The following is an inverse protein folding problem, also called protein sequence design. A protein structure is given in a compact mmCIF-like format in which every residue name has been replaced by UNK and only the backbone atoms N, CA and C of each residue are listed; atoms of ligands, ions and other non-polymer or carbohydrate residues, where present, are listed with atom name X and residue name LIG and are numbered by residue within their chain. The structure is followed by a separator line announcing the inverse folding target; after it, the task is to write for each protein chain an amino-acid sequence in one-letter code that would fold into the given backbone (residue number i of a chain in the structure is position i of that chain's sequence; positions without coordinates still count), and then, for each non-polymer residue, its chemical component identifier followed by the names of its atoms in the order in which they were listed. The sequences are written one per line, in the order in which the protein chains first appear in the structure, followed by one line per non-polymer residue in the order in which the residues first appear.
data_IF_524033638892
#
_entry.id   IF_524033638892
#
_cell.length_a   1.000
_cell.length_b   1.000
_cell.length_c   1.000
_cell.angle_alpha   90.00
_cell.angle_beta   90.00
_cell.angle_gamma   90.00
#
_symmetry.space_group_name_H-M   'P 1'
#
loop_
_entity.id
_entity.type
_entity.pdbx_description
1 polymer ?
#
# COMPACT_ATOMS: atom_id res chain seq x y z
N UNK A 1 35.90 20.41 4.58
CA UNK A 1 35.11 19.04 4.79
C UNK A 1 33.16 19.41 4.61
N UNK A 2 32.37 18.98 3.66
CA UNK A 2 31.49 19.27 3.78
C UNK A 2 30.70 18.07 3.94
N UNK A 3 29.83 18.14 5.00
CA UNK A 3 28.83 17.49 5.79
C UNK A 3 27.94 17.54 4.66
N UNK A 4 27.37 16.11 4.18
CA UNK A 4 26.80 15.29 3.26
C UNK A 4 25.21 15.74 3.92
N UNK A 5 24.19 15.58 3.41
CA UNK A 5 22.95 16.31 4.03
C UNK A 5 22.24 14.58 4.86
N UNK A 6 21.64 15.01 5.59
CA UNK A 6 20.90 13.84 6.73
C UNK A 6 19.80 13.55 5.87
N UNK A 7 18.81 12.60 5.26
CA UNK A 7 18.33 12.62 4.86
C UNK A 7 17.39 11.95 5.90
N UNK A 8 16.54 12.45 6.39
CA UNK A 8 15.14 11.90 7.50
C UNK A 8 14.23 11.32 6.70
N UNK A 9 13.98 9.70 7.00
CA UNK A 9 13.00 9.08 6.60
C UNK A 9 11.62 9.18 7.07
N UNK A 10 11.15 9.42 5.99
CA UNK A 10 9.71 9.76 6.00
C UNK A 10 8.78 9.08 6.60
N UNK A 11 7.80 8.83 7.95
CA UNK A 11 7.42 8.00 8.45
C UNK A 11 5.86 8.24 7.87
N UNK A 12 5.67 7.07 7.27
CA UNK A 12 4.31 6.92 6.81
C UNK A 12 3.17 5.86 7.77
N UNK A 13 1.70 6.57 8.75
CA UNK A 13 1.29 6.21 9.19
C UNK A 13 0.10 4.75 8.82
N UNK A 14 -0.18 5.19 7.72
CA UNK A 14 -0.48 3.59 7.01
C UNK A 14 0.41 2.21 6.78
N UNK A 15 1.97 2.31 6.97
CA UNK A 15 3.33 1.68 6.62
C UNK A 15 3.98 1.70 8.11
N UNK A 16 3.98 2.07 9.00
CA UNK A 16 4.53 2.09 10.57
C UNK A 16 6.04 1.61 10.22
N UNK A 17 5.96 -0.05 9.26
CA UNK A 17 6.98 -0.78 9.76
C UNK A 17 7.20 -0.63 8.28
N UNK A 18 7.03 -0.24 7.10
CA UNK A 18 7.49 -0.35 5.78
C UNK A 18 7.41 -1.98 5.38
N UNK A 19 5.99 -2.48 5.62
CA UNK A 19 6.05 -4.09 5.08
C UNK A 19 6.25 -4.12 3.73
N UNK A 20 5.69 -2.86 3.28
CA UNK A 20 5.80 -3.48 1.73
C UNK A 20 6.98 -3.24 1.34
N UNK A 21 8.04 -2.66 1.59
CA UNK A 21 9.39 -2.63 1.33
C UNK A 21 9.83 -4.79 1.46
N UNK A 22 9.52 -5.23 3.17
CA UNK A 22 9.27 -6.36 2.44
C UNK A 22 8.80 -7.65 1.90
N UNK A 23 8.33 -6.98 0.85
CA UNK A 23 7.57 -7.93 -0.15
C UNK A 23 8.42 -7.82 -1.53
N UNK A 24 8.29 -8.95 -2.16
CA UNK A 24 9.41 -9.18 -3.41
C UNK A 24 8.27 -8.55 -4.36
N UNK A 25 8.37 -7.89 -5.53
CA UNK A 25 7.83 -7.75 -6.42
C UNK A 25 6.60 -8.41 -7.12
N UNK A 26 6.46 -9.62 -7.32
CA UNK A 26 5.47 -11.00 -7.31
C UNK A 26 4.47 -10.57 -6.36
N UNK A 27 4.87 -10.91 -5.31
CA UNK A 27 3.76 -10.45 -4.04
C UNK A 27 3.39 -8.82 -3.94
N UNK A 28 3.60 -8.10 -4.48
CA UNK A 28 3.65 -6.29 -4.75
C UNK A 28 2.60 -6.67 -5.39
N UNK A 29 2.60 -7.27 -7.04
CA UNK A 29 1.85 -7.35 -7.88
C UNK A 29 0.71 -8.21 -7.98
N UNK A 30 0.40 -9.20 -7.11
CA UNK A 30 -0.44 -10.25 -6.50
C UNK A 30 -1.36 -9.20 -5.91
N UNK A 31 -1.26 -8.35 -4.43
CA UNK A 31 -1.37 -7.80 -3.93
C UNK A 31 -2.38 -6.13 -4.58
N UNK A 32 -1.57 -5.85 -5.83
CA UNK A 32 -2.52 -4.36 -6.01
C UNK A 32 -3.25 -4.75 -6.98
N UNK A 33 -3.10 -6.55 -7.55
CA UNK A 33 -4.30 -6.67 -8.61
C UNK A 33 -5.65 -7.21 -7.76
N UNK A 34 -5.17 -7.79 -6.33
CA UNK A 34 -6.65 -7.88 -5.74
C UNK A 34 -7.21 -6.78 -5.00
N UNK A 35 -6.55 -6.17 -4.74
CA UNK A 35 -6.76 -4.41 -4.15
C UNK A 35 -7.92 -4.12 -5.46
N UNK A 36 -7.50 -3.83 -6.19
CA UNK A 36 -8.06 -3.47 -7.78
C UNK A 36 -9.13 -4.44 -7.63
N UNK A 37 -9.33 -5.69 -7.67
CA UNK A 37 -10.59 -6.30 -7.97
C UNK A 37 -11.54 -6.41 -6.55
N UNK A 38 -11.25 -5.79 -5.67
CA UNK A 38 -11.94 -5.73 -4.59
C UNK A 38 -12.62 -3.49 -4.90
N UNK A 39 -12.24 -3.20 -5.04
CA UNK A 39 -12.87 -2.05 -5.42
C UNK A 39 -13.86 -1.99 -6.22
N UNK A 40 -13.52 -2.06 -7.65
CA UNK A 40 -14.23 -2.69 -8.93
C UNK A 40 -15.31 -3.23 -8.31
N UNK A 41 -15.36 -4.53 -7.68
CA UNK A 41 -16.55 -5.81 -7.80
C UNK A 41 -17.06 -5.31 -6.47
N UNK A 42 -16.11 -5.96 -5.28
CA UNK A 42 -16.66 -5.92 -4.24
C UNK A 42 -17.32 -4.92 -3.22
N UNK A 43 -16.64 -4.23 -3.70
CA UNK A 43 -17.31 -2.79 -2.72
C UNK A 43 -18.56 -2.23 -2.99
N UNK A 44 -18.98 -2.19 -4.51
CA UNK A 44 -20.18 -1.92 -4.97
C UNK A 44 -21.75 -2.41 -4.78
N UNK A 45 -21.11 -4.14 -4.59
CA UNK A 45 -21.74 -5.28 -4.15
C UNK A 45 -22.59 -5.00 -2.80
N UNK A 46 -21.46 -4.65 -1.50
CA UNK A 46 -21.16 -4.07 -0.49
C UNK A 46 -22.28 -2.93 -0.14
N UNK A 47 -22.18 -1.97 -0.85
CA UNK A 47 -22.49 -0.62 -0.99
C UNK A 47 -24.71 -0.77 -1.60
N UNK A 48 -24.35 -1.90 -2.59
CA UNK A 48 -25.86 -2.38 -2.72
C UNK A 48 -26.71 -3.11 -2.03
N UNK A 49 -26.19 -3.84 -1.04
CA UNK A 49 -26.61 -4.63 -0.13
C UNK A 49 -26.82 -4.37 0.92
N UNK A 50 -26.54 -3.26 1.43
CA UNK A 50 -26.78 -2.32 2.77
C UNK A 50 -27.53 -0.90 2.44
N UNK A 51 -27.95 -0.85 1.39
CA UNK A 51 -28.71 0.61 0.95
C UNK A 51 -29.85 0.11 1.10
#
# INVERSE_FOLDING_TARGET
MTKSPKTIATFDWADPLVLDDMLTDEERLVRDSIRRFCQEELQPRVLEAFR
#
